data_IF_530888698617
#
_entry.id   IF_530888698617
#
_cell.length_a   1.000
_cell.length_b   1.000
_cell.length_c   1.000
_cell.angle_alpha   90.00
_cell.angle_beta   90.00
_cell.angle_gamma   90.00
#
_symmetry.space_group_name_H-M   'P 1'
#
loop_
_entity.id
_entity.type
_entity.pdbx_description
1 polymer ?
#
# COMPACT_ATOMS: atom_id res chain seq x y z
N UNK A 1 -61.29 3.60 37.62
CA UNK A 1 -60.30 3.00 38.52
C UNK A 1 -59.03 2.86 37.20
N UNK A 2 -58.12 2.81 38.10
CA UNK A 2 -56.73 2.48 36.98
C UNK A 2 -56.91 1.22 36.40
N UNK A 3 -55.33 0.76 35.55
CA UNK A 3 -54.41 1.09 35.47
C UNK A 3 -53.41 0.97 33.89
N UNK A 4 -53.04 1.84 33.64
CA UNK A 4 -52.16 2.02 32.64
C UNK A 4 -50.96 1.01 32.34
N UNK A 5 -50.82 0.32 31.45
CA UNK A 5 -49.42 -0.64 31.24
C UNK A 5 -48.89 -0.42 29.57
N UNK A 6 -47.63 0.31 29.90
CA UNK A 6 -47.07 0.65 28.46
C UNK A 6 -46.48 -1.17 27.96
N UNK A 7 -46.24 -1.11 27.10
CA UNK A 7 -45.35 -2.24 26.38
C UNK A 7 -44.84 -1.51 25.31
N UNK A 8 -43.81 -1.07 25.58
CA UNK A 8 -42.26 -1.09 24.91
C UNK A 8 -42.10 -1.09 23.64
N UNK A 9 -41.14 -0.19 22.93
CA UNK A 9 -40.73 -0.66 21.52
C UNK A 9 -40.12 -1.64 21.18
N UNK A 10 -39.96 -2.18 20.28
CA UNK A 10 -38.73 -3.04 19.88
C UNK A 10 -38.53 -3.06 18.37
N UNK A 11 -38.37 -1.15 17.97
CA UNK A 11 -37.98 -1.42 16.95
C UNK A 11 -36.52 -1.68 16.56
N UNK A 12 -36.47 -3.29 15.73
CA UNK A 12 -35.42 -3.88 15.39
C UNK A 12 -34.92 -3.23 13.91
N UNK A 13 -34.08 -2.05 14.09
CA UNK A 13 -33.36 -1.23 13.12
C UNK A 13 -32.10 -2.45 13.08
N UNK A 14 -32.37 -2.91 12.38
CA UNK A 14 -30.96 -4.04 12.07
C UNK A 14 -30.03 -2.63 11.21
N UNK A 15 -28.99 -1.89 11.80
CA UNK A 15 -27.97 -1.25 11.35
C UNK A 15 -26.88 -1.93 10.37
N UNK A 16 -27.47 -2.56 9.04
CA UNK A 16 -26.42 -3.28 8.27
C UNK A 16 -25.53 -1.59 7.66
N UNK A 17 -24.46 -1.75 8.86
CA UNK A 17 -23.63 -0.73 8.51
C UNK A 17 -22.24 -1.21 7.41
N UNK A 18 -23.27 -1.04 5.64
CA UNK A 18 -21.99 -1.05 5.09
C UNK A 18 -21.10 0.05 4.61
N UNK A 19 -19.56 -0.60 5.07
CA UNK A 19 -18.50 0.18 5.40
C UNK A 19 -18.22 0.34 3.50
N UNK A 20 -18.59 1.41 2.93
CA UNK A 20 -18.53 1.61 1.43
C UNK A 20 -17.14 1.83 1.36
N UNK A 21 -16.31 0.29 0.95
CA UNK A 21 -14.68 0.64 0.86
C UNK A 21 -15.38 1.24 -0.32
N UNK A 22 -14.60 2.52 -0.74
CA UNK A 22 -14.35 2.90 -2.27
C UNK A 22 -13.10 2.02 -2.81
N UNK A 23 -13.95 0.97 -3.88
CA UNK A 23 -12.02 0.65 -4.42
C UNK A 23 -11.71 1.61 -5.71
N UNK A 24 -11.20 2.44 -5.37
CA UNK A 24 -10.91 3.10 -6.40
C UNK A 24 -9.49 2.14 -6.46
N UNK A 25 -9.72 1.41 -7.92
CA UNK A 25 -8.75 1.07 -8.78
C UNK A 25 -7.88 0.10 -8.03
N UNK A 26 -7.36 -0.33 -6.80
CA UNK A 26 -6.20 -0.77 -7.01
C UNK A 26 -6.00 -2.17 -7.69
N UNK A 27 -4.70 -1.63 -8.73
CA UNK A 27 -4.20 -2.21 -9.54
C UNK A 27 -3.83 -3.55 -8.83
N UNK A 28 -3.80 -4.90 -9.28
CA UNK A 28 -2.86 -5.78 -8.69
C UNK A 28 -1.83 -5.91 -9.57
N UNK A 29 -0.42 -6.14 -9.52
CA UNK A 29 0.42 -6.10 -10.44
C UNK A 29 0.41 -7.72 -10.80
N UNK A 30 0.64 -7.75 -12.34
CA UNK A 30 0.38 -8.88 -13.29
C UNK A 30 1.90 -9.82 -12.68
N UNK A 31 1.86 -10.95 -12.71
CA UNK A 31 3.34 -11.90 -12.36
C UNK A 31 4.29 -11.05 -13.10
N UNK A 32 3.91 -10.43 -14.48
CA UNK A 32 5.40 -9.69 -14.89
C UNK A 32 5.19 -8.52 -14.56
N UNK A 33 4.31 -7.64 -14.07
CA UNK A 33 4.76 -6.27 -13.70
C UNK A 33 5.89 -5.77 -12.77
N UNK A 34 6.80 -5.07 -12.76
CA UNK A 34 7.49 -4.55 -12.05
C UNK A 34 6.74 -3.76 -11.06
N UNK A 35 7.04 -2.92 -10.04
CA UNK A 35 7.16 -2.84 -9.20
C UNK A 35 7.23 -1.31 -9.46
N UNK A 36 6.85 0.18 -9.46
CA UNK A 36 7.22 1.35 -9.44
C UNK A 36 8.05 1.73 -8.45
N UNK A 37 9.49 1.79 -8.23
CA UNK A 37 9.99 2.23 -6.84
C UNK A 37 9.21 3.33 -6.40
N UNK A 38 9.03 4.39 -7.68
CA UNK A 38 8.21 6.00 -6.96
C UNK A 38 7.10 5.94 -6.22
N UNK A 39 6.59 4.96 -5.86
CA UNK A 39 5.43 4.45 -5.35
C UNK A 39 6.22 4.16 -3.87
N UNK A 40 7.52 3.56 -3.45
CA UNK A 40 8.01 3.30 -2.92
C UNK A 40 8.73 4.93 -1.52
N UNK A 41 9.46 5.56 -2.84
CA UNK A 41 10.34 6.99 -2.71
C UNK A 41 9.01 7.85 -1.53
N UNK A 42 9.78 8.34 -0.69
CA UNK A 42 9.06 9.32 0.50
C UNK A 42 7.67 9.08 0.58
N UNK A 43 6.94 7.53 0.99
CA UNK A 43 5.98 7.09 1.20
C UNK A 43 5.99 6.64 2.72
N UNK A 44 4.61 6.89 3.12
CA UNK A 44 3.95 6.58 4.75
C UNK A 44 2.69 5.46 4.17
N UNK A 45 2.67 4.65 5.40
CA UNK A 45 2.31 3.59 4.97
C UNK A 45 1.74 2.87 6.36
N UNK A 46 0.25 3.18 6.79
CA UNK A 46 -0.48 2.28 8.14
C UNK A 46 -0.58 0.99 7.62
N UNK A 47 -0.12 0.18 8.51
CA UNK A 47 -0.28 -1.23 8.54
C UNK A 47 -1.85 -1.22 8.93
N UNK A 48 -3.04 -2.16 8.29
CA UNK A 48 -3.90 -2.39 8.50
C UNK A 48 -4.25 -3.72 9.15
N UNK A 49 -4.28 -5.29 8.23
CA UNK A 49 -3.94 -6.47 8.84
C UNK A 49 -3.55 -7.21 7.85
N UNK A 50 -3.22 -8.41 8.27
CA UNK A 50 -2.42 -9.78 7.91
C UNK A 50 -3.64 -10.93 7.08
N UNK A 51 -3.26 -11.10 5.85
CA UNK A 51 -4.37 -12.25 5.61
C UNK A 51 -3.14 -13.91 5.44
N UNK A 52 -3.73 -14.85 6.29
CA UNK A 52 -3.06 -15.78 5.76
C UNK A 52 -3.59 -16.97 4.17
N UNK A 53 -3.16 -16.84 3.21
CA UNK A 53 -3.63 -16.98 1.62
C UNK A 53 -4.12 -18.31 1.47
N UNK A 54 -3.60 -19.27 2.33
CA UNK A 54 -4.28 -20.79 2.40
C UNK A 54 -5.62 -20.80 2.90
N UNK A 55 -6.23 -20.08 4.20
CA UNK A 55 -6.85 -20.50 4.55
C UNK A 55 -8.25 -19.33 4.33
N UNK A 56 -7.59 -18.28 3.54
CA UNK A 56 -8.14 -16.61 3.55
C UNK A 56 -8.40 -16.14 4.80
N UNK A 57 -8.00 -16.46 6.04
CA UNK A 57 -8.47 -15.98 7.17
C UNK A 57 -7.50 -14.47 7.38
N UNK A 58 -8.29 -13.50 7.84
CA UNK A 58 -7.47 -12.63 8.32
C UNK A 58 -6.76 -12.80 10.28
N UNK A 59 -5.45 -13.36 9.91
CA UNK A 59 -4.85 -13.32 11.50
C UNK A 59 -4.70 -12.91 12.37
N UNK A 60 -4.30 -11.54 11.94
CA UNK A 60 -4.22 -10.39 12.89
C UNK A 60 -4.64 -8.75 12.06
N UNK A 61 -4.99 -8.29 12.94
CA UNK A 61 -5.77 -6.79 12.37
C UNK A 61 -5.27 -5.27 13.39
N UNK A 62 -4.45 -4.43 12.53
CA UNK A 62 -4.61 -3.60 13.38
C UNK A 62 -5.48 -2.87 14.40
N UNK A 63 -5.50 -2.57 15.46
CA UNK A 63 -6.41 -2.13 16.72
C UNK A 63 -5.74 -1.25 17.31
N UNK A 64 -6.39 -0.46 18.37
CA UNK A 64 -5.85 0.31 19.33
C UNK A 64 -4.54 -0.37 20.25
N UNK A 65 -4.10 -1.87 20.29
CA UNK A 65 -3.40 -2.46 20.47
C UNK A 65 -1.96 -2.33 20.06
N UNK A 66 -2.14 -2.21 18.47
CA UNK A 66 -1.43 -2.50 17.03
C UNK A 66 -1.54 -1.67 16.07
N UNK A 67 -0.75 -0.45 16.32
CA UNK A 67 -0.47 0.87 15.59
C UNK A 67 0.56 1.15 15.25
N UNK A 68 0.94 0.61 13.82
CA UNK A 68 1.88 0.51 13.00
C UNK A 68 1.87 1.43 12.03
N UNK A 69 3.36 1.92 11.68
CA UNK A 69 3.56 3.13 10.74
C UNK A 69 4.73 2.45 10.31
N UNK A 70 4.92 2.78 8.73
CA UNK A 70 6.43 2.67 8.17
C UNK A 70 6.58 3.70 6.61
N UNK A 71 7.61 3.82 6.83
CA UNK A 71 7.81 5.12 6.20
C UNK A 71 9.58 4.71 5.40
N UNK A 72 9.36 4.80 3.77
CA UNK A 72 10.51 4.20 3.04
C UNK A 72 11.03 5.99 2.36
N UNK A 73 12.59 6.51 2.62
CA UNK A 73 13.09 7.42 2.28
C UNK A 73 13.83 7.30 1.32
N UNK A 74 14.00 8.67 0.70
CA UNK A 74 15.05 8.84 -0.81
C UNK A 74 16.41 8.20 -0.35
N UNK A 75 16.79 7.91 0.47
CA UNK A 75 17.95 7.40 0.89
C UNK A 75 18.43 6.18 1.43
N UNK A 76 17.34 5.00 0.61
CA UNK A 76 17.13 3.44 1.01
C UNK A 76 17.29 3.52 2.59
N UNK A 77 16.84 4.59 3.18
CA UNK A 77 16.42 4.27 4.65
C UNK A 77 15.09 3.62 4.74
N UNK A 78 14.61 3.01 5.80
CA UNK A 78 13.40 3.48 6.40
C UNK A 78 13.03 3.66 8.12
N UNK A 79 12.20 3.86 8.30
CA UNK A 79 12.04 3.91 9.59
C UNK A 79 10.71 3.60 9.59
N UNK A 80 10.28 2.78 10.89
CA UNK A 80 9.13 1.91 11.55
C UNK A 80 8.67 2.76 13.03
N UNK A 81 7.35 2.72 13.00
CA UNK A 81 6.88 2.71 14.51
C UNK A 81 6.10 1.69 14.62
N UNK A 82 6.23 1.07 16.02
CA UNK A 82 5.24 0.40 16.38
C UNK A 82 4.83 0.99 18.09
N UNK A 83 3.54 1.17 18.27
CA UNK A 83 3.16 1.37 19.89
C UNK A 83 4.40 2.35 20.39
N UNK A 84 4.93 3.25 19.84
CA UNK A 84 5.01 3.98 20.35
C UNK A 84 6.58 3.92 20.49
N UNK A 85 7.26 3.04 19.59
CA UNK A 85 8.71 2.97 19.55
C UNK A 85 9.25 2.92 18.08
N UNK A 86 10.25 3.81 17.98
CA UNK A 86 10.71 4.12 16.43
C UNK A 86 11.76 2.92 16.29
N UNK A 87 12.02 2.46 15.22
CA UNK A 87 13.29 1.64 14.56
C UNK A 87 13.23 1.84 13.20
N UNK A 88 14.55 1.99 12.96
CA UNK A 88 15.38 2.10 11.32
C UNK A 88 16.16 1.12 10.85
N UNK A 89 16.24 1.41 9.58
CA UNK A 89 16.98 -0.08 9.09
C UNK A 89 17.09 0.59 7.29
N UNK A 90 17.54 -0.07 6.34
CA UNK A 90 18.04 -0.09 5.17
C UNK A 90 16.70 -1.15 4.59
N UNK A 91 16.31 -0.27 3.29
CA UNK A 91 15.42 -0.92 2.47
C UNK A 91 16.38 -1.18 1.26
N UNK A 92 15.78 -2.16 0.46
CA UNK A 92 16.42 -2.59 -1.13
C UNK A 92 14.87 -2.58 -2.25
N UNK A 93 14.75 -2.44 -3.08
CA UNK A 93 13.74 -3.12 -4.11
C UNK A 93 15.06 -3.98 -4.66
N UNK A 94 14.88 -5.26 -5.32
CA UNK A 94 15.46 -6.17 -6.29
C UNK A 94 14.11 -6.44 -7.12
N UNK A 95 14.08 -6.67 -8.20
CA UNK A 95 12.69 -6.36 -8.93
C UNK A 95 11.28 -6.36 -8.29
N UNK A 96 11.12 -7.74 -7.50
CA UNK A 96 9.66 -7.34 -7.27
C UNK A 96 9.79 -7.90 -5.52
N UNK A 97 11.00 -8.58 -5.57
CA UNK A 97 11.59 -8.47 -3.83
C UNK A 97 12.21 -7.13 -3.06
N UNK A 98 11.32 -6.97 -2.15
CA UNK A 98 11.70 -6.11 -1.23
C UNK A 98 12.21 -6.55 0.00
N UNK A 99 13.53 -5.70 0.31
CA UNK A 99 14.42 -6.19 1.23
C UNK A 99 14.03 -5.26 2.38
N UNK A 100 13.66 -5.39 3.47
CA UNK A 100 12.91 -4.62 4.65
C UNK A 100 12.28 -5.32 5.59
N UNK A 101 13.40 -5.57 7.16
CA UNK A 101 13.07 -6.08 8.35
C UNK A 101 11.97 -5.75 9.02
N UNK A 102 10.46 -6.81 8.94
CA UNK A 102 9.69 -6.44 9.74
C UNK A 102 9.36 -7.95 10.70
N UNK A 103 9.04 -7.68 12.00
CA UNK A 103 8.70 -8.49 12.51
C UNK A 103 9.90 -9.62 12.54
N UNK A 104 9.49 -11.09 12.34
CA UNK A 104 10.88 -12.44 12.00
C UNK A 104 11.37 -12.66 10.00
N UNK A 105 10.91 -11.43 9.38
CA UNK A 105 11.49 -11.45 7.98
C UNK A 105 12.20 -10.64 7.46
N UNK A 106 12.87 -10.71 6.72
CA UNK A 106 13.54 -9.47 6.16
C UNK A 106 13.54 -9.32 4.71
N UNK A 107 12.62 -10.28 4.03
CA UNK A 107 12.66 -9.90 2.70
C UNK A 107 10.95 -10.53 2.15
N UNK A 108 10.47 -9.64 0.87
CA UNK A 108 8.70 -9.52 0.48
C UNK A 108 8.49 -9.49 -0.31
N UNK A 109 7.44 -10.45 -1.01
CA UNK A 109 7.35 -10.26 -2.78
C UNK A 109 6.49 -9.24 -2.27
N UNK A 110 6.39 -8.34 -3.45
CA UNK A 110 4.91 -7.20 -3.46
C UNK A 110 3.91 -7.56 -4.02
N UNK A 111 3.38 -7.82 -3.81
CA UNK A 111 1.93 -9.09 -4.10
C UNK A 111 0.74 -7.49 -4.72
N UNK A 112 1.08 -6.79 -4.54
CA UNK A 112 0.22 -5.60 -5.03
C UNK A 112 0.62 -4.01 -4.65
N UNK A 113 0.89 -3.26 -5.67
CA UNK A 113 1.62 -1.74 -4.93
C UNK A 113 0.60 -0.77 -6.11
N UNK A 114 -0.04 0.15 -5.47
CA UNK A 114 -0.26 1.56 -5.99
C UNK A 114 -0.44 3.17 -5.11
N UNK A 115 -0.74 3.73 -5.43
CA UNK A 115 -0.74 4.91 -4.59
C UNK A 115 -1.11 5.04 -3.57
N UNK A 116 -2.05 4.22 -3.57
CA UNK A 116 -2.91 4.06 -1.79
C UNK A 116 -3.04 3.01 -1.06
N UNK A 117 -2.07 1.60 -2.10
CA UNK A 117 -1.89 0.34 -1.22
C UNK A 117 -1.16 -0.38 -1.43
N UNK A 118 -0.12 -1.05 -0.57
CA UNK A 118 0.74 -2.00 -0.81
C UNK A 118 0.43 -3.13 0.36
N UNK A 119 0.39 -4.04 -0.37
CA UNK A 119 0.64 -5.30 0.07
C UNK A 119 1.97 -6.59 -0.08
N UNK A 120 2.30 -6.71 0.72
CA UNK A 120 3.91 -7.25 1.12
C UNK A 120 3.41 -8.83 1.31
N UNK A 121 3.77 -9.38 0.51
CA UNK A 121 4.00 -11.15 0.57
C UNK A 121 5.39 -12.31 1.37
N UNK A 122 5.01 -12.66 2.32
CA UNK A 122 6.04 -13.72 2.33
C UNK A 122 5.80 -14.93 2.91
N UNK A 123 6.20 -16.13 2.11
CA UNK A 123 6.49 -17.26 2.18
C UNK A 123 6.68 -17.91 3.49
N UNK A 124 6.35 -18.52 4.29
CA UNK A 124 6.82 -18.88 5.48
C UNK A 124 7.56 -20.15 5.32
N UNK A 125 9.04 -20.30 5.88
CA UNK A 125 9.90 -21.74 5.20
C UNK A 125 9.39 -22.43 6.50
N UNK A 126 9.23 -23.94 5.64
CA UNK A 126 8.78 -24.85 6.25
C UNK A 126 7.19 -25.42 5.60
N UNK A 127 6.98 -24.46 4.55
CA UNK A 127 5.78 -24.69 4.35
C UNK A 127 4.00 -24.49 5.45
N UNK A 128 4.49 -23.30 6.04
CA UNK A 128 3.77 -22.85 6.98
C UNK A 128 2.35 -22.27 6.12
N UNK A 129 2.58 -21.74 5.08
CA UNK A 129 1.55 -20.54 4.56
C UNK A 129 2.33 -19.27 4.15
N UNK A 130 1.64 -18.82 3.16
CA UNK A 130 1.91 -17.24 2.76
C UNK A 130 1.14 -16.50 3.35
N UNK A 131 1.66 -15.31 3.51
CA UNK A 131 1.01 -14.58 4.52
C UNK A 131 1.19 -13.08 3.57
N UNK A 132 -0.11 -12.06 3.92
CA UNK A 132 0.03 -10.86 2.92
C UNK A 132 -0.15 -10.22 4.11
N UNK A 133 0.80 -8.60 4.00
CA UNK A 133 0.48 -7.59 5.12
C UNK A 133 0.33 -6.66 4.15
N UNK A 134 -1.08 -5.92 4.38
CA UNK A 134 -1.43 -5.04 4.05
C UNK A 134 -1.66 -3.95 4.97
N UNK A 135 -1.44 -2.77 3.89
CA UNK A 135 -0.78 -1.53 4.15
C UNK A 135 -1.67 -0.47 2.73
N UNK A 136 -1.83 0.57 3.88
CA UNK A 136 -2.62 1.27 3.33
C UNK A 136 -1.74 2.84 3.12
N UNK A 137 -1.55 3.56 2.46
CA UNK A 137 -0.52 5.02 1.94
C UNK A 137 -1.51 5.85 3.08
N UNK A 138 -0.66 6.50 4.24
CA UNK A 138 -0.96 7.86 4.74
C UNK A 138 -0.68 9.39 4.74
N UNK A 139 -0.88 10.33 5.06
CA UNK A 139 -0.40 11.64 4.69
C UNK A 139 0.31 12.01 6.08
N UNK A 140 1.46 12.52 5.66
CA UNK A 140 2.28 12.97 6.82
C UNK A 140 1.93 13.48 7.74
N UNK A 141 0.61 14.33 8.27
CA UNK A 141 -0.13 14.90 8.98
C UNK A 141 -1.01 13.15 10.05
N UNK A 142 -1.19 12.24 9.59
CA UNK A 142 -1.80 11.00 9.93
C UNK A 142 -0.86 9.82 10.45
N UNK A 143 0.58 10.28 10.42
CA UNK A 143 1.89 9.18 10.38
C UNK A 143 3.11 9.87 11.77
N UNK A 144 3.25 9.01 12.60
CA UNK A 144 3.88 9.39 13.99
C UNK A 144 5.76 9.94 13.14
N UNK A 145 6.01 10.22 11.96
CA UNK A 145 6.91 10.23 11.56
C UNK A 145 7.55 12.23 11.36
N UNK A 146 7.75 12.72 12.83
CA UNK A 146 8.43 14.39 12.71
C UNK A 146 9.03 14.71 11.66
N UNK A 147 8.50 15.96 10.94
CA UNK A 147 9.23 16.52 9.97
C UNK A 147 10.09 16.97 10.37
N UNK A 148 11.52 17.18 10.09
CA UNK A 148 12.58 17.89 10.47
C UNK A 148 12.34 19.08 9.82
N UNK A 149 12.51 20.49 11.26
CA UNK A 149 11.89 21.92 10.38
C UNK A 149 12.38 22.70 9.62
N UNK A 150 13.41 21.78 8.93
CA UNK A 150 14.70 22.14 7.89
C UNK A 150 13.91 21.64 6.14
N UNK A 151 12.98 20.68 6.53
CA UNK A 151 12.59 20.11 5.40
C UNK A 151 11.59 21.05 4.36
N UNK A 152 11.90 21.11 3.12
CA UNK A 152 10.93 21.98 2.14
C UNK A 152 9.81 21.02 1.76
N UNK A 153 8.46 21.71 1.47
CA UNK A 153 7.28 21.13 1.03
C UNK A 153 7.70 20.11 0.00
N UNK A 154 6.35 19.00 0.19
CA UNK A 154 6.34 17.87 -0.70
C UNK A 154 5.76 18.29 -1.87
N UNK A 155 6.34 18.34 -3.09
CA UNK A 155 5.71 18.85 -4.23
C UNK A 155 5.63 17.56 -4.89
N UNK A 156 4.53 16.96 -5.21
CA UNK A 156 3.83 15.90 -5.66
C UNK A 156 4.01 16.19 -7.36
N UNK A 157 4.64 15.87 -8.36
CA UNK A 157 4.95 16.14 -9.69
C UNK A 157 4.57 15.02 -10.61
N UNK A 158 3.05 15.28 -10.39
CA UNK A 158 2.24 13.75 -11.51
C UNK A 158 2.83 13.83 -13.10
N UNK A 159 4.05 13.47 -13.11
CA UNK A 159 4.33 13.32 -14.44
C UNK A 159 3.28 12.89 -15.30
N UNK A 160 2.38 13.77 -16.47
CA UNK A 160 1.64 13.16 -17.03
C UNK A 160 2.56 12.66 -18.59
N UNK A 161 2.44 10.88 -18.41
CA UNK A 161 3.11 10.94 -19.33
C UNK A 161 2.17 10.95 -21.48
N UNK A 162 2.96 12.00 -21.68
CA UNK A 162 2.85 12.63 -22.50
C UNK A 162 3.82 11.69 -23.60
N UNK A 163 3.38 10.75 -24.10
CA UNK A 163 3.85 9.91 -24.93
C UNK A 163 3.46 10.73 -26.59
N UNK A 164 4.37 11.97 -26.67
CA UNK A 164 3.87 11.99 -28.26
C UNK A 164 4.29 11.13 -29.23
N UNK A 165 3.16 10.71 -29.90
CA UNK A 165 3.38 9.53 -31.10
C UNK A 165 3.88 9.86 -31.94
N UNK A 166 5.39 9.75 -32.51
CA UNK A 166 6.10 10.23 -33.30
C UNK A 166 5.40 9.31 -34.68
N UNK A 167 4.65 10.06 -35.12
CA UNK A 167 4.16 10.34 -36.36
C UNK A 167 5.28 9.28 -37.81
N UNK A 168 5.34 7.95 -37.77
CA UNK A 168 6.17 8.21 -38.72
C UNK A 168 5.88 8.36 -40.12
N UNK A 169 6.46 9.30 -40.26
CA UNK A 169 6.89 10.21 -41.70
C UNK A 169 7.09 9.19 -42.99
N UNK A 170 6.48 8.35 -43.52
CA UNK A 170 6.88 7.62 -44.99
C UNK A 170 7.57 8.28 -45.59
N UNK A 171 8.82 8.24 -45.68
CA UNK A 171 9.86 8.94 -46.51
C UNK A 171 9.46 7.84 -48.20
N UNK A 172 8.52 8.68 -49.34
CA UNK A 172 8.35 8.36 -50.21
C UNK A 172 9.21 9.26 -50.88
N UNK A 173 10.57 8.66 -51.60
CA UNK A 173 11.42 9.71 -52.48
C UNK A 173 12.96 9.24 -51.92
N UNK A 174 13.64 8.58 -51.99
CA UNK A 174 15.20 8.05 -51.83
C UNK A 174 15.58 7.03 -53.40
N UNK A 175 14.31 6.36 -53.50
CA UNK A 175 14.40 5.50 -54.54
C UNK A 175 13.99 5.48 -56.66
N UNK A 176 13.63 6.74 -56.40
CA UNK A 176 12.93 7.57 -57.74
C UNK A 176 13.88 7.79 -58.95
N UNK A 177 15.19 7.57 -58.09
CA UNK A 177 16.70 8.21 -58.90
C UNK A 177 17.33 7.33 -59.98
N UNK A 178 16.98 6.24 -59.78
CA UNK A 178 17.76 4.97 -60.25
C UNK A 178 16.63 4.11 -61.16
N UNK A 179 16.19 4.72 -62.17
CA UNK A 179 15.27 4.15 -63.97
C UNK A 179 15.16 5.54 -64.43
#
# INVERSE_FOLDING_TARGET
>A
MKIATSSIASISALLLLFVVINTAGAQQLSPWDLPDERLFVESKWKYTYTLHLESNTIIHKADNNYDYYLYFRYDNTYQQYLNGKFSRGAWQLDARTLHYSFQNADRFTIAQLSKNKLVLEFKQPNSRGTYQYHFVRVSSSEAPFVKPSNELPEVIVEAEQNVKKSKAEKKKGFWSWFR
#
